data_IF_416605547254
#
_entry.id   IF_416605547254
#
_cell.length_a   1.000
_cell.length_b   1.000
_cell.length_c   1.000
_cell.angle_alpha   90.00
_cell.angle_beta   90.00
_cell.angle_gamma   90.00
#
_symmetry.space_group_name_H-M   'P 1'
#
loop_
_entity.id
_entity.type
_entity.pdbx_description
1 polymer ?
#
# COMPACT_ATOMS: atom_id res chain seq x y z
N UNK A 1 -4.56 -4.23 15.99
CA UNK A 1 -4.84 -5.37 15.35
C UNK A 1 -6.41 -5.03 14.33
N UNK A 2 -6.93 -4.33 14.48
CA UNK A 2 -7.94 -3.85 13.00
C UNK A 2 -7.11 -3.55 11.88
N UNK A 3 -6.52 -2.67 12.23
CA UNK A 3 -5.14 -2.11 10.40
C UNK A 3 -4.90 -2.69 9.66
N UNK A 4 -3.99 -4.09 10.61
CA UNK A 4 -3.98 -5.17 9.89
C UNK A 4 -5.34 -5.86 9.24
N UNK A 5 -5.99 -6.21 9.89
CA UNK A 5 -7.00 -6.44 9.34
C UNK A 5 -7.66 -5.93 8.26
N UNK A 6 -7.94 -4.75 8.17
CA UNK A 6 -8.37 -4.09 7.16
C UNK A 6 -7.64 -3.75 5.37
N UNK A 7 -6.04 -4.01 6.06
CA UNK A 7 -5.32 -4.27 4.98
C UNK A 7 -5.44 -5.43 4.36
N UNK A 8 -5.47 -6.45 4.89
CA UNK A 8 -5.37 -7.93 4.53
C UNK A 8 -6.84 -7.96 3.56
N UNK A 9 -7.97 -7.44 4.63
CA UNK A 9 -9.14 -7.64 3.34
C UNK A 9 -9.17 -6.90 2.30
N UNK A 10 -8.33 -5.67 2.23
CA UNK A 10 -8.21 -4.51 1.14
C UNK A 10 -7.52 -5.35 0.08
N UNK A 11 -6.17 -6.26 -0.07
CA UNK A 11 -5.06 -6.75 -0.71
C UNK A 11 -5.94 -8.06 -0.98
N UNK A 12 -6.24 -8.94 -0.38
CA UNK A 12 -7.56 -9.73 -0.54
C UNK A 12 -8.64 -9.37 -1.87
N UNK A 13 -9.26 -8.80 -1.46
CA UNK A 13 -10.33 -8.26 -2.55
C UNK A 13 -9.47 -7.11 -3.83
N UNK A 14 -8.53 -6.69 -3.80
CA UNK A 14 -7.55 -6.00 -5.24
C UNK A 14 -7.21 -7.61 -5.80
N UNK A 15 -6.46 -8.18 -5.01
CA UNK A 15 -6.41 -9.71 -6.02
C UNK A 15 -7.59 -10.76 -6.39
N UNK A 16 -8.64 -10.82 -5.96
CA UNK A 16 -9.79 -11.39 -6.58
C UNK A 16 -9.90 -10.53 -8.09
N UNK A 17 -10.39 -8.90 -7.71
CA UNK A 17 -10.35 -8.26 -8.66
C UNK A 17 -9.47 -8.32 -10.12
N UNK A 18 -8.27 -8.30 -9.66
CA UNK A 18 -6.87 -8.66 -10.68
C UNK A 18 -7.05 -10.27 -11.24
N UNK A 19 -8.19 -10.92 -10.47
CA UNK A 19 -7.83 -12.63 -11.16
C UNK A 19 -6.45 -13.28 -10.28
N UNK A 20 -5.48 -12.75 -9.58
CA UNK A 20 -4.49 -13.63 -9.06
C UNK A 20 -4.79 -14.34 -7.93
N UNK A 21 -4.69 -15.51 -8.03
CA UNK A 21 -4.97 -16.54 -6.87
C UNK A 21 -3.98 -16.55 -5.68
N UNK A 22 -4.46 -16.66 -4.68
CA UNK A 22 -3.78 -16.42 -3.73
C UNK A 22 -2.51 -17.69 -3.57
N UNK A 23 -2.73 -18.49 -3.97
CA UNK A 23 -1.68 -19.72 -4.13
C UNK A 23 -0.20 -18.93 -4.79
N UNK A 24 -0.59 -17.95 -6.13
CA UNK A 24 0.72 -17.49 -5.90
C UNK A 24 1.75 -16.40 -5.56
N UNK A 25 2.95 -16.74 -5.04
CA UNK A 25 3.35 -15.64 -4.10
C UNK A 25 3.84 -14.46 -5.11
N UNK A 26 2.93 -13.35 -4.49
CA UNK A 26 3.34 -11.94 -5.33
C UNK A 26 4.34 -11.40 -4.76
N UNK A 27 5.59 -10.74 -5.68
CA UNK A 27 6.85 -10.31 -5.05
C UNK A 27 6.86 -8.70 -4.21
N UNK A 28 5.97 -8.13 -4.17
CA UNK A 28 5.92 -7.09 -3.08
C UNK A 28 4.39 -6.35 -2.72
N UNK A 29 4.15 -6.16 -1.73
CA UNK A 29 3.17 -5.14 -1.64
C UNK A 29 3.49 -4.09 -0.70
N UNK A 30 2.82 -3.01 -0.93
CA UNK A 30 3.42 -1.71 -0.22
C UNK A 30 1.82 -1.11 0.03
N UNK A 31 2.23 -0.66 1.52
CA UNK A 31 0.80 -0.33 2.52
C UNK A 31 1.49 1.34 2.52
N UNK A 32 0.47 2.07 1.94
CA UNK A 32 0.71 3.97 2.49
C UNK A 32 0.21 4.10 3.39
N UNK A 33 0.19 4.84 4.86
CA UNK A 33 -0.65 4.29 5.62
C UNK A 33 0.26 5.85 6.82
N UNK A 34 -0.41 6.61 7.39
CA UNK A 34 -0.44 7.77 8.09
C UNK A 34 0.39 6.83 9.71
N UNK A 35 0.20 5.84 9.86
CA UNK A 35 0.82 4.81 11.25
C UNK A 35 1.72 3.85 10.16
N UNK A 36 3.05 4.03 9.96
CA UNK A 36 3.86 3.30 8.88
C UNK A 36 4.35 2.40 10.49
N UNK A 37 4.92 2.81 10.91
CA UNK A 37 5.85 2.61 12.54
C UNK A 37 5.10 0.99 12.86
N UNK A 38 3.63 1.28 12.95
CA UNK A 38 2.75 0.94 14.23
C UNK A 38 2.59 -0.40 12.86
N UNK A 39 2.24 -0.04 11.60
CA UNK A 39 1.92 -1.58 10.82
C UNK A 39 3.60 -2.05 10.36
N UNK A 40 4.38 -1.36 10.67
CA UNK A 40 5.74 -1.96 9.82
C UNK A 40 6.14 -3.28 11.22
N UNK A 41 5.70 -2.98 11.99
CA UNK A 41 5.98 -4.39 13.11
C UNK A 41 4.93 -5.48 13.18
N UNK A 42 3.79 -5.50 11.94
CA UNK A 42 3.13 -6.99 11.67
C UNK A 42 3.23 -7.23 10.04
N UNK A 43 4.52 -6.88 9.38
CA UNK A 43 4.84 -7.06 8.33
C UNK A 43 4.98 -8.38 7.91
N UNK A 44 5.62 -9.44 8.91
CA UNK A 44 5.58 -11.17 8.59
C UNK A 44 3.96 -11.18 8.55
N UNK A 45 2.97 -11.00 9.55
CA UNK A 45 1.55 -11.55 9.39
C UNK A 45 1.32 -11.22 7.97
N UNK A 46 1.32 -9.99 7.97
CA UNK A 46 1.02 -9.46 6.30
C UNK A 46 1.35 -10.37 5.28
N UNK A 47 2.64 -10.78 5.32
CA UNK A 47 3.56 -11.29 4.38
C UNK A 47 2.65 -13.13 4.25
N UNK A 48 2.37 -13.54 5.27
CA UNK A 48 2.19 -14.71 5.55
C UNK A 48 0.62 -15.17 5.06
N UNK A 49 0.25 -14.02 5.32
CA UNK A 49 -1.77 -14.04 5.35
C UNK A 49 -1.95 -13.86 3.91
N UNK A 50 -1.05 -12.70 3.44
CA UNK A 50 -1.06 -12.62 1.83
C UNK A 50 -0.47 -13.07 1.12
N UNK A 51 0.20 -14.21 1.25
CA UNK A 51 1.37 -14.64 0.52
C UNK A 51 2.08 -13.99 -0.55
N UNK A 52 2.48 -12.78 -0.18
CA UNK A 52 3.44 -12.24 -0.09
C UNK A 52 5.28 -12.35 -0.08
N UNK A 53 5.98 -12.26 -1.01
CA UNK A 53 7.68 -12.64 -0.94
C UNK A 53 8.19 -11.47 0.15
N UNK A 54 7.57 -10.02 0.02
CA UNK A 54 8.07 -8.81 0.81
C UNK A 54 6.70 -8.14 1.04
N UNK A 55 6.96 -7.26 2.02
CA UNK A 55 5.65 -6.00 2.51
C UNK A 55 6.58 -4.79 2.59
N UNK A 56 6.14 -3.57 2.10
CA UNK A 56 7.23 -2.18 2.01
C UNK A 56 6.14 -1.19 2.98
N UNK A 57 6.08 -0.67 3.94
CA UNK A 57 5.29 0.12 4.37
C UNK A 57 5.55 1.44 4.66
N UNK A 58 4.98 2.36 4.11
CA UNK A 58 5.27 3.94 3.53
C UNK A 58 4.63 5.12 4.00
N UNK A 59 5.09 6.13 4.50
CA UNK A 59 4.38 7.01 5.05
C UNK A 59 3.62 7.93 4.31
N UNK A 60 2.01 8.09 4.83
CA UNK A 60 1.02 8.46 3.94
C UNK A 60 1.61 10.69 3.80
N UNK A 61 2.64 10.59 2.78
CA UNK A 61 2.73 12.13 2.58
C UNK A 61 1.30 12.71 1.41
N UNK A 62 0.92 13.95 2.36
CA UNK A 62 0.19 14.78 1.49
C UNK A 62 0.81 14.72 0.36
N UNK A 63 0.77 14.46 -0.67
CA UNK A 63 1.00 15.21 -2.08
C UNK A 63 -0.11 16.96 -2.15
N UNK A 64 1.50 17.80 -2.59
CA UNK A 64 1.21 19.01 -2.43
C UNK A 64 0.54 19.32 -3.99
N UNK A 65 -1.06 20.22 -4.22
CA UNK A 65 -1.46 20.17 -5.56
C UNK A 65 -1.07 20.97 -6.31
N UNK A 66 -0.26 20.39 -7.70
CA UNK A 66 0.51 20.74 -8.45
C UNK A 66 0.00 22.37 -8.13
N UNK A 67 1.16 23.21 -8.28
CA UNK A 67 0.71 25.05 -8.10
C UNK A 67 0.33 25.46 -9.69
N UNK A 68 -0.06 26.49 -9.73
CA UNK A 68 -0.64 26.62 -11.54
C UNK A 68 0.19 27.91 -11.47
N UNK A 69 1.46 27.96 -11.13
CA UNK A 69 2.05 29.00 -11.28
C UNK A 69 3.05 28.61 -12.40
N UNK A 70 2.81 28.55 -13.45
CA UNK A 70 3.59 28.48 -14.62
C UNK A 70 3.34 28.91 -15.76
N UNK A 71 2.32 29.80 -16.37
CA UNK A 71 1.76 30.33 -17.43
C UNK A 71 1.26 31.60 -17.79
N UNK A 72 2.03 32.79 -16.63
CA UNK A 72 1.79 34.43 -17.16
C UNK A 72 3.03 34.32 -17.11
N UNK A 73 4.13 34.16 -18.19
CA UNK A 73 5.56 35.21 -18.48
C UNK A 73 5.60 34.72 -20.08
N UNK A 74 5.56 35.01 -20.83
CA UNK A 74 5.81 35.44 -22.31
C UNK A 74 4.47 35.89 -23.27
N UNK A 75 4.87 37.27 -23.98
CA UNK A 75 5.68 37.99 -24.21
C UNK A 75 6.19 38.95 -24.04
#
# INVERSE_FOLDING_TARGET
MDRVRQVASTALSLRKQSGLRVRQPLARLTVVSDDADGLARFEDILRDELNVKAVSVEELTPRAPPTRASRAASP
#
